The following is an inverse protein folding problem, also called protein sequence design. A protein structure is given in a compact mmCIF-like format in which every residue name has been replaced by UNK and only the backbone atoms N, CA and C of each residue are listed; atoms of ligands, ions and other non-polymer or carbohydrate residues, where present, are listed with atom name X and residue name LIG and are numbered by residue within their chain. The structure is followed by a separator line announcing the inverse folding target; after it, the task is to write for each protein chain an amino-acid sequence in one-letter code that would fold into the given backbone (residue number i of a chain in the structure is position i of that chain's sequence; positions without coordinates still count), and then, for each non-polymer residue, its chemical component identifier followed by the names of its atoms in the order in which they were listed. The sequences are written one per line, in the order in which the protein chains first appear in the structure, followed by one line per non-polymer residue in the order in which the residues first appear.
data_IF_964195500890
#
_entry.id   IF_964195500890
#
_cell.length_a   1.000
_cell.length_b   1.000
_cell.length_c   1.000
_cell.angle_alpha   90.00
_cell.angle_beta   90.00
_cell.angle_gamma   90.00
#
_symmetry.space_group_name_H-M   'P 1'
#
loop_
_entity.id
_entity.type
_entity.pdbx_description
1 polymer ?
#
# COMPACT_ATOMS: atom_id res chain seq x y z
N UNK A 1 -88.56 -103.77 18.05
CA UNK A 1 -88.81 -103.66 16.54
C UNK A 1 -89.86 -102.93 16.76
N UNK A 2 -90.75 -103.25 17.40
CA UNK A 2 -92.60 -102.57 17.28
C UNK A 2 -92.54 -101.70 17.77
N UNK A 3 -92.16 -100.52 18.33
CA UNK A 3 -92.24 -98.95 19.04
C UNK A 3 -90.81 -98.31 18.46
N UNK A 4 -89.94 -99.02 17.67
CA UNK A 4 -89.20 -98.42 16.84
C UNK A 4 -89.97 -97.76 15.36
N UNK A 5 -91.21 -98.30 15.04
CA UNK A 5 -91.88 -97.58 14.07
C UNK A 5 -92.80 -96.59 14.87
N UNK A 6 -92.71 -96.86 16.17
CA UNK A 6 -93.53 -95.37 16.97
C UNK A 6 -91.91 -94.44 16.79
N UNK A 7 -90.89 -94.56 16.62
CA UNK A 7 -89.78 -93.95 16.65
C UNK A 7 -90.00 -92.66 15.41
N UNK A 8 -90.61 -93.64 14.30
CA UNK A 8 -90.33 -92.91 13.02
C UNK A 8 -91.73 -92.27 13.25
N UNK A 9 -92.87 -92.64 13.48
CA UNK A 9 -94.03 -91.91 13.86
C UNK A 9 -94.02 -90.68 14.61
N UNK A 10 -93.29 -90.33 15.84
CA UNK A 10 -92.91 -89.61 16.56
C UNK A 10 -92.18 -88.68 15.84
N UNK A 11 -91.31 -89.11 14.68
CA UNK A 11 -90.19 -88.30 14.00
C UNK A 11 -90.73 -87.71 12.55
N UNK A 12 -92.16 -88.08 12.11
CA UNK A 12 -92.95 -87.45 11.44
C UNK A 12 -93.83 -86.60 12.05
N UNK A 13 -94.16 -87.08 13.44
CA UNK A 13 -94.29 -86.17 14.63
C UNK A 13 -93.61 -84.80 15.19
N UNK A 14 -92.19 -85.02 14.81
CA UNK A 14 -91.35 -84.21 15.03
C UNK A 14 -91.00 -82.94 14.71
N UNK A 15 -91.27 -81.92 15.39
CA UNK A 15 -91.24 -80.60 14.47
C UNK A 15 -90.35 -80.29 14.38
N UNK A 16 -89.57 -80.83 13.19
CA UNK A 16 -88.78 -79.88 12.09
C UNK A 16 -88.65 -80.78 10.71
N UNK A 17 -89.25 -80.36 10.06
CA UNK A 17 -89.51 -79.87 8.36
C UNK A 17 -90.50 -78.87 7.96
N UNK A 18 -90.27 -77.37 7.97
CA UNK A 18 -91.02 -76.50 8.02
C UNK A 18 -90.74 -76.82 6.42
N UNK A 19 -91.33 -77.09 5.82
CA UNK A 19 -92.06 -76.99 4.11
C UNK A 19 -93.48 -76.23 4.16
N UNK A 20 -93.54 -74.91 4.60
CA UNK A 20 -94.95 -73.97 4.56
C UNK A 20 -94.79 -73.62 3.21
N UNK A 21 -95.96 -73.72 2.22
CA UNK A 21 -96.65 -73.33 1.43
C UNK A 21 -96.07 -72.18 1.03
N UNK A 22 -95.80 -71.80 -0.04
CA UNK A 22 -95.63 -70.45 -0.94
C UNK A 22 -96.98 -69.99 -0.98
N UNK A 23 -96.43 -68.50 -0.58
CA UNK A 23 -98.08 -67.43 -0.11
C UNK A 23 -98.77 -67.83 -1.57
N UNK A 24 -99.97 -67.45 -1.78
CA UNK A 24 -100.78 -66.96 -3.12
C UNK A 24 -100.31 -65.87 -4.09
N UNK A 25 -99.98 -66.26 -4.95
CA UNK A 25 -99.08 -65.30 -5.61
C UNK A 25 -100.28 -64.27 -6.28
N UNK A 26 -101.63 -64.61 -6.14
CA UNK A 26 -102.50 -63.92 -6.91
C UNK A 26 -103.04 -62.26 -6.48
N UNK A 27 -102.59 -62.59 -4.94
CA UNK A 27 -103.22 -61.79 -4.46
C UNK A 27 -102.13 -60.31 -4.43
N UNK A 28 -100.85 -61.13 -4.38
CA UNK A 28 -99.66 -59.90 -4.33
C UNK A 28 -99.64 -59.51 -6.14
N UNK A 29 -100.23 -60.00 -7.07
CA UNK A 29 -100.36 -60.09 -8.27
C UNK A 29 -101.43 -58.46 -8.20
N UNK A 30 -102.66 -58.67 -7.45
CA UNK A 30 -103.17 -57.43 -7.85
C UNK A 30 -103.09 -56.36 -7.14
N UNK A 31 -101.98 -56.99 -5.88
CA UNK A 31 -101.90 -55.47 -5.46
C UNK A 31 -100.61 -54.65 -6.36
N UNK A 32 -99.71 -55.03 -7.05
CA UNK A 32 -98.84 -54.94 -7.63
C UNK A 32 -99.42 -54.57 -8.93
N UNK A 33 -100.32 -54.91 -9.68
CA UNK A 33 -101.44 -54.56 -10.61
C UNK A 33 -101.82 -53.06 -10.67
N UNK A 34 -102.68 -52.96 -9.31
CA UNK A 34 -103.40 -51.82 -8.91
C UNK A 34 -102.49 -50.66 -8.39
N UNK A 35 -101.24 -50.78 -8.11
CA UNK A 35 -100.13 -50.04 -7.84
C UNK A 35 -99.30 -49.08 -8.80
N UNK A 36 -99.30 -49.98 -9.99
CA UNK A 36 -98.38 -50.01 -11.40
C UNK A 36 -98.98 -48.40 -11.68
N UNK A 37 -100.40 -48.24 -12.08
CA UNK A 37 -100.64 -47.04 -12.18
C UNK A 37 -100.80 -45.93 -11.40
N UNK A 38 -100.92 -46.01 -10.22
CA UNK A 38 -101.01 -44.87 -9.50
C UNK A 38 -99.29 -44.27 -9.07
N UNK A 39 -98.47 -45.13 -9.19
CA UNK A 39 -96.84 -44.79 -9.64
C UNK A 39 -96.58 -44.26 -10.92
N UNK A 40 -97.00 -44.91 -12.20
CA UNK A 40 -97.08 -44.00 -13.26
C UNK A 40 -97.93 -42.88 -13.20
N UNK A 41 -99.01 -42.38 -12.64
CA UNK A 41 -99.50 -41.12 -12.49
C UNK A 41 -98.96 -40.24 -11.71
N UNK A 42 -98.20 -40.49 -10.33
CA UNK A 42 -97.32 -40.15 -9.71
C UNK A 42 -95.59 -39.53 -10.63
N UNK A 43 -95.18 -40.33 -11.08
CA UNK A 43 -94.33 -40.05 -12.25
C UNK A 43 -94.44 -38.89 -13.10
N UNK A 44 -95.92 -38.81 -13.93
CA UNK A 44 -96.20 -38.27 -14.99
C UNK A 44 -95.69 -36.53 -14.28
N UNK A 45 -97.04 -36.57 -12.96
CA UNK A 45 -96.74 -35.30 -12.41
C UNK A 45 -95.54 -35.19 -11.93
N UNK A 46 -94.83 -35.78 -11.17
CA UNK A 46 -93.31 -35.61 -10.70
C UNK A 46 -92.55 -35.12 -12.10
N UNK A 47 -92.34 -35.43 -13.27
CA UNK A 47 -92.17 -35.07 -14.60
C UNK A 47 -92.37 -33.41 -15.16
N UNK A 48 -93.47 -33.30 -14.64
CA UNK A 48 -94.28 -32.14 -14.83
C UNK A 48 -93.46 -31.11 -14.02
N UNK A 49 -93.55 -30.97 -12.83
CA UNK A 49 -92.86 -30.22 -12.04
C UNK A 49 -91.14 -30.31 -12.19
N UNK A 50 -90.73 -31.37 -13.07
CA UNK A 50 -88.85 -31.23 -13.05
C UNK A 50 -88.86 -30.49 -14.29
N UNK A 51 -89.53 -30.50 -15.31
CA UNK A 51 -89.40 -29.39 -16.19
C UNK A 51 -89.54 -27.81 -16.47
N UNK A 52 -90.26 -27.58 -14.87
CA UNK A 52 -90.40 -25.97 -14.58
C UNK A 52 -89.39 -25.76 -13.66
N UNK A 53 -88.70 -27.04 -13.03
CA UNK A 53 -87.22 -26.64 -12.00
C UNK A 53 -86.23 -26.52 -13.49
N UNK A 54 -85.72 -27.64 -14.70
CA UNK A 54 -84.93 -26.97 -15.45
C UNK A 54 -84.93 -25.78 -16.19
N UNK A 55 -85.96 -25.34 -16.17
CA UNK A 55 -86.70 -23.84 -16.94
C UNK A 55 -85.92 -23.09 -16.01
N UNK A 56 -86.07 -22.99 -14.21
CA UNK A 56 -85.85 -22.21 -13.80
C UNK A 56 -84.38 -21.93 -13.51
N UNK A 57 -83.66 -23.20 -13.45
CA UNK A 57 -82.20 -22.99 -13.56
C UNK A 57 -81.35 -22.95 -14.22
N UNK A 58 -81.73 -22.43 -15.49
CA UNK A 58 -81.42 -21.95 -16.58
C UNK A 58 -81.83 -20.99 -17.03
N UNK A 59 -82.84 -19.80 -15.96
CA UNK A 59 -83.47 -18.64 -15.58
C UNK A 59 -82.15 -18.36 -14.10
N UNK A 60 -81.78 -18.93 -13.39
CA UNK A 60 -81.10 -18.42 -12.15
C UNK A 60 -79.37 -18.56 -12.59
N UNK A 61 -78.92 -19.10 -13.85
CA UNK A 61 -77.82 -19.01 -14.16
C UNK A 61 -78.03 -17.99 -14.89
N UNK A 62 -78.81 -17.85 -15.62
CA UNK A 62 -78.93 -16.42 -16.69
C UNK A 62 -78.91 -14.71 -15.84
N UNK A 63 -79.87 -15.11 -14.68
CA UNK A 63 -80.23 -13.82 -14.03
C UNK A 63 -78.39 -13.75 -12.96
N UNK A 64 -77.83 -14.68 -12.60
CA UNK A 64 -76.64 -14.73 -12.25
C UNK A 64 -75.50 -14.25 -13.53
N UNK A 65 -75.60 -14.64 -14.08
CA UNK A 65 -74.84 -14.05 -15.46
C UNK A 65 -75.03 -12.78 -15.76
N UNK A 66 -76.11 -12.12 -15.57
CA UNK A 66 -76.30 -10.71 -15.81
C UNK A 66 -76.23 -10.12 -14.59
N UNK A 67 -76.44 -10.47 -13.44
CA UNK A 67 -75.77 -9.72 -12.23
C UNK A 67 -74.41 -9.51 -12.36
N UNK A 68 -73.66 -11.03 -12.75
CA UNK A 68 -72.11 -10.80 -12.48
C UNK A 68 -71.54 -9.55 -13.58
N UNK A 69 -72.57 -9.51 -14.85
CA UNK A 69 -72.40 -8.23 -16.03
C UNK A 69 -72.45 -7.20 -15.30
N UNK A 70 -73.83 -6.72 -14.66
CA UNK A 70 -74.08 -5.41 -14.70
C UNK A 70 -73.34 -5.06 -13.11
N UNK A 71 -72.68 -6.40 -12.20
CA UNK A 71 -71.53 -6.18 -11.39
C UNK A 71 -70.32 -5.26 -12.34
N UNK A 72 -69.73 -6.42 -12.75
CA UNK A 72 -68.53 -5.75 -13.78
C UNK A 72 -68.75 -4.28 -14.31
N UNK A 73 -69.89 -4.09 -14.92
CA UNK A 73 -69.92 -3.34 -15.79
C UNK A 73 -69.97 -1.68 -14.79
N UNK A 74 -70.58 -1.96 -13.71
CA UNK A 74 -70.05 -0.72 -12.58
C UNK A 74 -68.75 -0.76 -12.01
N UNK A 75 -68.38 -1.78 -12.13
CA UNK A 75 -66.96 -1.83 -11.43
C UNK A 75 -65.81 -1.60 -12.72
N UNK A 76 -65.84 -1.75 -14.02
CA UNK A 76 -65.11 -1.80 -14.63
C UNK A 76 -63.84 -1.34 -15.21
N UNK A 77 -64.54 0.28 -14.61
CA UNK A 77 -63.11 1.53 -14.92
C UNK A 77 -61.77 0.75 -13.60
N UNK A 78 -63.07 0.69 -12.71
CA UNK A 78 -61.98 0.08 -11.51
C UNK A 78 -60.84 -0.76 -11.83
N UNK A 79 -61.68 -1.90 -12.89
CA UNK A 79 -60.89 -2.80 -13.05
C UNK A 79 -59.78 -2.62 -14.00
N UNK A 80 -59.83 -1.87 -15.12
CA UNK A 80 -59.51 -1.75 -16.53
C UNK A 80 -58.03 -1.01 -15.79
N UNK A 81 -58.44 0.25 -14.23
CA UNK A 81 -57.32 0.89 -14.19
C UNK A 81 -56.32 -0.02 -13.07
N UNK A 82 -56.62 -1.15 -12.40
CA UNK A 82 -55.79 -2.02 -11.34
C UNK A 82 -55.35 -2.86 -12.78
N UNK A 83 -55.77 -2.97 -13.74
CA UNK A 83 -54.82 -3.77 -14.95
C UNK A 83 -54.10 -2.88 -15.59
N UNK A 84 -54.39 -1.95 -15.50
CA UNK A 84 -53.13 -0.90 -16.25
C UNK A 84 -51.85 -0.25 -15.36
N UNK A 85 -52.32 -0.62 -14.18
CA UNK A 85 -51.54 -0.43 -12.78
C UNK A 85 -50.32 -1.51 -12.75
N UNK A 86 -50.92 -2.55 -12.44
CA UNK A 86 -50.47 -3.94 -12.65
C UNK A 86 -49.41 -4.24 -13.99
N UNK A 87 -50.12 -3.97 -14.96
CA UNK A 87 -48.84 -3.69 -16.02
C UNK A 87 -47.79 -2.87 -15.88
N UNK A 88 -48.48 -1.58 -15.46
CA UNK A 88 -47.11 -0.63 -15.55
C UNK A 88 -45.74 -1.05 -14.21
N UNK A 89 -46.36 -1.73 -13.13
CA UNK A 89 -45.37 -2.36 -11.84
C UNK A 89 -44.95 -3.40 -12.28
N UNK A 90 -45.61 -4.29 -13.20
CA UNK A 90 -44.84 -5.40 -13.63
C UNK A 90 -43.90 -5.25 -14.64
N UNK A 91 -43.75 -3.88 -15.54
CA UNK A 91 -42.79 -3.08 -16.13
C UNK A 91 -41.85 -2.68 -15.60
N UNK A 92 -42.13 -1.59 -14.20
CA UNK A 92 -41.33 -0.99 -13.44
C UNK A 92 -40.29 -2.34 -12.64
N UNK A 93 -41.06 -3.21 -12.08
CA UNK A 93 -39.99 -4.28 -11.92
C UNK A 93 -39.19 -5.11 -12.47
N UNK A 94 -39.41 -5.05 -14.01
CA UNK A 94 -38.73 -5.73 -14.95
C UNK A 94 -37.05 -4.49 -14.84
N UNK A 95 -37.94 -3.68 -14.83
CA UNK A 95 -36.56 -2.68 -15.05
C UNK A 95 -35.82 -2.34 -13.98
N UNK A 96 -36.30 -2.39 -12.97
CA UNK A 96 -35.38 -2.37 -11.32
C UNK A 96 -34.37 -3.58 -11.54
N UNK A 97 -35.16 -5.14 -11.65
CA UNK A 97 -33.99 -6.12 -12.04
C UNK A 97 -33.05 -5.61 -13.21
N UNK A 98 -32.98 -5.19 -14.44
CA UNK A 98 -32.28 -4.64 -15.02
C UNK A 98 -30.94 -3.76 -14.55
N UNK A 99 -31.64 -2.77 -13.11
CA UNK A 99 -30.90 -2.23 -12.82
C UNK A 99 -30.01 -2.61 -11.31
N UNK A 100 -29.75 -4.12 -11.46
CA UNK A 100 -29.10 -4.76 -10.62
C UNK A 100 -27.62 -4.74 -10.77
N UNK A 101 -26.95 -4.44 -10.15
CA UNK A 101 -25.50 -4.43 -10.29
C UNK A 101 -24.88 -5.33 -9.40
N UNK A 102 -25.60 -6.23 -8.42
CA UNK A 102 -24.71 -7.25 -8.56
C UNK A 102 -24.20 -8.18 -9.14
N UNK A 103 -24.67 -8.57 -10.46
CA UNK A 103 -23.64 -9.24 -11.23
C UNK A 103 -22.58 -8.84 -11.86
N UNK A 104 -22.44 -7.76 -12.25
CA UNK A 104 -21.36 -7.28 -12.86
C UNK A 104 -20.11 -6.94 -11.60
N UNK A 105 -20.71 -6.63 -10.71
CA UNK A 105 -20.16 -6.43 -8.79
C UNK A 105 -19.27 -7.85 -9.02
N UNK A 106 -20.15 -8.65 -8.81
CA UNK A 106 -19.51 -10.30 -8.53
C UNK A 106 -18.35 -10.70 -9.62
N UNK A 107 -18.73 -10.26 -10.99
CA UNK A 107 -17.78 -10.67 -11.82
C UNK A 107 -16.17 -9.79 -11.83
N UNK A 108 -16.71 -8.46 -11.65
CA UNK A 108 -15.39 -7.60 -11.40
C UNK A 108 -14.33 -8.01 -10.16
N UNK A 109 -15.48 -8.44 -8.95
CA UNK A 109 -14.75 -9.30 -7.50
C UNK A 109 -13.76 -10.55 -8.08
N UNK A 110 -14.70 -11.47 -8.90
CA UNK A 110 -13.59 -12.70 -9.14
C UNK A 110 -12.68 -12.30 -10.19
N UNK A 111 -13.15 -11.34 -10.75
CA UNK A 111 -11.71 -11.18 -12.23
C UNK A 111 -10.59 -10.55 -11.36
N UNK A 112 -10.99 -9.75 -10.80
CA UNK A 112 -9.44 -8.65 -9.55
C UNK A 112 -9.25 -10.11 -8.92
N UNK A 113 -9.55 -11.01 -8.13
CA UNK A 113 -9.23 -12.19 -7.49
C UNK A 113 -8.04 -12.25 -8.14
N UNK A 114 -8.49 -12.89 -9.57
CA UNK A 114 -7.58 -14.18 -10.17
C UNK A 114 -6.52 -13.29 -10.90
N UNK A 115 -6.83 -11.67 -10.77
CA UNK A 115 -5.42 -11.11 -11.93
C UNK A 115 -4.98 -10.21 -11.05
N UNK A 116 -5.07 -9.94 -10.00
CA UNK A 116 -4.57 -9.10 -9.19
C UNK A 116 -4.03 -8.92 -7.91
N UNK A 117 -4.78 -9.41 -7.24
CA UNK A 117 -4.64 -10.07 -5.91
C UNK A 117 -3.13 -10.76 -5.78
N UNK A 118 -3.32 -11.40 -6.18
CA UNK A 118 -2.04 -13.09 -5.72
C UNK A 118 -0.97 -12.72 -6.29
N UNK A 119 -0.69 -11.97 -7.73
CA UNK A 119 0.38 -11.60 -7.82
C UNK A 119 1.21 -10.18 -6.82
N UNK A 120 0.02 -9.05 -6.93
CA UNK A 120 -0.04 -8.27 -6.04
C UNK A 120 0.50 -8.37 -4.61
N UNK A 121 -0.04 -9.43 -4.26
CA UNK A 121 0.29 -9.93 -2.53
C UNK A 121 1.83 -10.46 -2.80
N UNK A 122 1.40 -11.46 -3.69
CA UNK A 122 3.36 -11.68 -3.39
C UNK A 122 4.40 -10.83 -3.86
N UNK A 123 4.17 -9.43 -4.35
CA UNK A 123 5.26 -8.48 -4.66
C UNK A 123 4.91 -7.48 -3.67
N UNK A 124 4.36 -7.50 -2.65
CA UNK A 124 4.00 -6.75 -1.54
C UNK A 124 4.97 -7.34 -0.11
N UNK A 125 4.81 -9.04 -0.06
CA UNK A 125 5.76 -10.03 0.78
C UNK A 125 7.26 -9.52 0.35
N UNK A 126 7.03 -9.70 -0.93
CA UNK A 126 9.02 -9.56 -1.68
C UNK A 126 9.65 -8.24 -1.13
N UNK A 127 8.29 -7.46 -1.13
CA UNK A 127 9.23 -5.93 -0.39
C UNK A 127 9.10 -5.99 0.59
N UNK A 128 8.06 -6.24 1.33
CA UNK A 128 8.38 -6.18 3.44
C UNK A 128 9.51 -6.97 3.66
N UNK A 129 9.73 -8.21 2.35
CA UNK A 129 11.07 -9.13 3.10
C UNK A 129 12.87 -8.00 2.38
N UNK A 130 12.69 -7.20 1.39
CA UNK A 130 13.61 -6.42 0.89
C UNK A 130 13.66 -5.04 2.20
N UNK A 131 12.42 -4.97 2.63
CA UNK A 131 12.69 -3.73 3.63
C UNK A 131 12.75 -4.35 5.02
N UNK A 132 13.09 -5.45 5.50
CA UNK A 132 13.41 -5.98 6.59
C UNK A 132 12.25 -5.53 7.35
N UNK A 133 11.58 -5.78 7.26
CA UNK A 133 9.86 -6.08 8.00
C UNK A 133 9.14 -7.27 8.11
N UNK A 134 10.41 -8.01 7.91
CA UNK A 134 9.49 -9.82 7.78
C UNK A 134 8.99 -10.25 9.65
N UNK A 135 9.72 -9.63 10.93
CA UNK A 135 9.13 -9.48 12.48
C UNK A 135 7.74 -9.39 12.44
N UNK A 136 7.09 -8.52 11.32
CA UNK A 136 5.87 -8.54 11.53
C UNK A 136 4.82 -9.21 11.34
N UNK A 137 3.70 -9.35 11.61
CA UNK A 137 3.03 -10.97 10.59
C UNK A 137 1.62 -10.25 10.05
N UNK A 138 2.27 -9.72 8.66
CA UNK A 138 1.54 -8.68 7.84
C UNK A 138 0.36 -9.72 6.98
N UNK A 139 -0.62 -9.18 6.44
CA UNK A 139 -1.96 -9.84 5.96
C UNK A 139 -2.61 -8.88 4.77
N UNK A 140 -2.67 -9.42 3.71
CA UNK A 140 -3.46 -8.47 2.85
C UNK A 140 -4.85 -8.39 3.04
N UNK A 141 -5.57 -7.31 3.36
CA UNK A 141 -7.21 -7.41 3.57
C UNK A 141 -7.81 -6.50 2.25
N UNK A 142 -8.61 -7.33 1.27
CA UNK A 142 -9.08 -6.46 0.31
C UNK A 142 -10.83 -6.00 0.70
N UNK A 143 -11.01 -4.40 1.10
CA UNK A 143 -12.23 -3.91 1.23
C UNK A 143 -12.76 -3.19 0.42
N UNK A 144 -14.12 -3.72 -0.48
CA UNK A 144 -14.47 -3.55 -1.49
C UNK A 144 -16.02 -2.36 -0.90
N UNK A 145 -15.78 -1.81 -1.67
CA UNK A 145 -17.09 -0.55 -1.70
C UNK A 145 -17.86 0.13 -2.78
N UNK A 146 -19.06 -0.26 -3.45
CA UNK A 146 -19.48 0.59 -4.10
C UNK A 146 -18.95 0.86 -5.34
N UNK A 147 -17.59 -0.58 -5.83
CA UNK A 147 -17.10 -0.55 -6.85
C UNK A 147 -16.15 -0.08 -7.08
N UNK A 148 -15.47 0.94 -5.97
CA UNK A 148 -14.20 1.08 -5.46
C UNK A 148 -13.48 -0.28 -4.49
N UNK A 149 -12.51 -0.97 -4.73
CA UNK A 149 -11.37 -1.83 -4.41
C UNK A 149 -10.35 -1.31 -3.64
N UNK A 150 -10.11 -1.40 -2.22
CA UNK A 150 -8.91 -0.61 -1.44
C UNK A 150 -8.35 -2.27 -0.96
N UNK A 151 -7.10 -2.06 -1.40
CA UNK A 151 -5.77 -2.95 -0.75
C UNK A 151 -5.50 -2.39 0.49
N UNK A 152 -5.88 -3.06 1.82
CA UNK A 152 -5.19 -2.85 2.99
C UNK A 152 -3.87 -3.78 3.72
N UNK A 153 -2.82 -3.03 3.81
CA UNK A 153 -1.91 -4.39 4.39
C UNK A 153 -2.04 -4.03 6.43
N UNK A 154 -2.49 -5.25 6.55
CA UNK A 154 -3.07 -5.15 8.07
C UNK A 154 -2.21 -6.14 8.90
N UNK A 155 -2.01 -5.96 10.38
CA UNK A 155 -1.43 -6.98 10.66
C UNK A 155 -1.95 -8.17 11.12
N UNK A 156 -2.15 -9.73 11.04
CA UNK A 156 -2.79 -10.95 11.53
C UNK A 156 -2.50 -11.22 12.78
N UNK A 157 -3.34 -10.37 13.44
CA UNK A 157 -3.96 -10.56 14.54
C UNK A 157 -4.61 -11.11 15.01
N UNK A 158 -5.64 -11.71 15.88
CA UNK A 158 -6.76 -12.30 16.19
C UNK A 158 -7.82 -11.41 16.45
N UNK A 159 -7.52 -10.27 16.69
CA UNK A 159 -8.27 -8.87 16.80
C UNK A 159 -8.15 -7.92 16.01
N UNK A 160 -8.84 -7.05 15.14
CA UNK A 160 -8.07 -6.36 14.23
C UNK A 160 -7.99 -4.79 14.84
N UNK A 161 -6.67 -4.59 15.05
CA UNK A 161 -6.41 -3.09 15.71
C UNK A 161 -6.05 -2.10 14.52
N UNK A 162 -5.54 -0.92 14.21
CA UNK A 162 -5.41 -0.09 13.94
C UNK A 162 -3.92 -0.52 13.65
N UNK A 163 -3.23 -0.44 12.41
CA UNK A 163 -1.52 -0.28 12.27
C UNK A 163 -1.59 0.92 12.95
N UNK A 164 -2.05 2.07 13.02
CA UNK A 164 -1.19 3.55 13.58
C UNK A 164 -0.66 3.06 15.04
N UNK A 165 -1.56 2.10 16.12
CA UNK A 165 -1.46 1.74 17.54
C UNK A 165 -0.39 0.83 17.72
N UNK A 166 -0.03 -0.01 16.67
CA UNK A 166 0.93 -1.16 17.00
C UNK A 166 2.28 -0.40 15.82
N UNK A 167 2.10 -0.49 14.86
CA UNK A 167 3.40 -0.14 14.31
C UNK A 167 4.31 1.08 14.43
N UNK A 168 5.47 1.21 14.92
CA UNK A 168 6.30 2.48 15.27
C UNK A 168 6.39 3.27 13.81
N UNK A 169 6.41 4.55 13.90
CA UNK A 169 6.28 5.32 12.50
C UNK A 169 7.26 5.32 11.85
N UNK A 170 8.55 4.54 11.91
CA UNK A 170 9.08 4.24 10.85
C UNK A 170 8.97 2.70 10.17
N UNK A 171 7.91 2.05 10.72
CA UNK A 171 7.78 0.53 10.38
C UNK A 171 6.36 1.07 9.80
N UNK A 172 5.33 1.89 9.74
CA UNK A 172 4.42 2.72 8.89
C UNK A 172 5.22 3.02 7.60
N UNK A 173 5.90 3.51 7.75
CA UNK A 173 6.33 4.47 6.41
C UNK A 173 7.32 3.61 5.61
N UNK A 174 7.96 2.60 5.90
CA UNK A 174 8.65 1.27 5.05
C UNK A 174 7.85 0.57 5.09
N UNK A 175 6.67 0.29 5.60
CA UNK A 175 5.51 -0.76 4.75
C UNK A 175 4.43 -0.14 3.79
N UNK A 176 4.41 1.55 3.78
CA UNK A 176 3.75 2.45 3.11
C UNK A 176 4.66 2.57 1.53
N UNK A 177 5.78 2.19 2.00
CA UNK A 177 7.06 2.67 0.48
C UNK A 177 7.00 1.02 -0.23
N UNK A 178 6.57 0.08 0.94
CA UNK A 178 6.79 -1.59 0.49
C UNK A 178 5.49 -1.90 -0.78
N UNK A 179 4.20 -1.30 -0.31
CA UNK A 179 2.86 -1.23 -1.25
C UNK A 179 3.20 -0.44 -2.20
N UNK A 180 3.65 1.00 -2.47
CA UNK A 180 3.65 2.05 -3.27
C UNK A 180 4.85 0.91 -4.75
N UNK A 181 6.09 0.80 -4.28
CA UNK A 181 6.28 -0.02 -5.23
C UNK A 181 6.60 -1.22 -5.62
N UNK A 182 4.97 -1.95 -4.88
CA UNK A 182 5.21 -3.19 -5.37
C UNK A 182 3.85 -3.22 -6.34
N UNK A 183 2.93 -1.54 -6.27
CA UNK A 183 2.04 -1.35 -7.23
C UNK A 183 2.85 -0.79 -8.68
N UNK A 184 3.85 -0.19 -8.30
CA UNK A 184 4.52 0.18 -9.40
C UNK A 184 5.35 -1.76 -10.20
N UNK A 185 5.51 -2.06 -9.89
CA UNK A 185 6.29 -3.63 -10.54
C UNK A 185 5.09 -4.20 -11.20
N UNK A 186 3.68 -3.83 -11.57
CA UNK A 186 2.83 -3.98 -12.46
C UNK A 186 2.91 -3.38 -13.81
N UNK A 187 3.87 -2.39 -13.82
CA UNK A 187 3.44 -1.16 -15.20
C UNK A 187 4.91 -1.36 -15.85
N UNK A 188 4.73 -2.37 -17.37
CA UNK A 188 6.15 -2.19 -17.90
C UNK A 188 6.48 -0.78 -18.47
N UNK A 189 5.70 0.02 -17.68
CA UNK A 189 5.84 1.80 -18.40
C UNK A 189 7.14 2.10 -17.35
N UNK A 190 8.18 2.49 -18.04
CA UNK A 190 9.29 3.46 -17.17
C UNK A 190 8.91 4.80 -16.87
N UNK A 191 7.73 5.05 -15.80
CA UNK A 191 7.71 6.47 -15.36
C UNK A 191 8.66 6.52 -13.94
N UNK A 192 9.28 8.14 -14.56
CA UNK A 192 9.86 8.62 -12.94
C UNK A 192 9.33 8.42 -11.98
N UNK A 193 10.10 7.89 -10.59
CA UNK A 193 9.66 7.79 -9.37
C UNK A 193 10.62 8.97 -8.54
N UNK A 194 9.67 9.78 -7.86
CA UNK A 194 9.98 10.83 -7.17
C UNK A 194 9.47 10.60 -5.63
N UNK A 195 10.19 10.78 -4.46
CA UNK A 195 10.26 10.19 -3.38
C UNK A 195 10.50 11.38 -2.66
N UNK A 196 9.74 11.91 -1.42
CA UNK A 196 9.88 12.59 -0.92
C UNK A 196 10.27 12.28 0.84
N UNK A 197 11.07 12.76 1.35
CA UNK A 197 11.86 11.89 2.95
C UNK A 197 11.28 10.46 2.83
N UNK A 198 11.87 9.60 2.07
CA UNK A 198 11.18 7.75 2.31
C UNK A 198 11.60 7.23 3.82
N UNK A 199 12.04 8.29 4.85
CA UNK A 199 12.76 7.77 5.96
C UNK A 199 12.37 8.90 6.99
N UNK A 200 11.65 8.56 8.37
CA UNK A 200 11.89 9.60 8.79
C UNK A 200 12.34 9.22 10.28
N UNK A 201 12.86 7.46 11.00
CA UNK A 201 13.33 7.64 11.93
C UNK A 201 14.99 6.82 11.75
N UNK A 202 15.71 7.62 12.95
CA UNK A 202 17.20 7.48 12.80
C UNK A 202 17.71 5.60 12.77
N UNK A 203 16.80 4.81 12.32
CA UNK A 203 17.09 3.28 12.27
C UNK A 203 17.96 3.15 11.12
N UNK A 204 19.36 3.27 11.45
CA UNK A 204 20.57 3.22 10.26
C UNK A 204 20.73 1.84 9.28
N UNK A 205 19.44 0.74 9.79
CA UNK A 205 19.20 -0.78 9.14
C UNK A 205 18.32 -0.21 8.10
N UNK A 206 17.11 0.12 8.22
CA UNK A 206 16.39 0.73 7.90
C UNK A 206 16.45 1.59 6.77
N UNK A 207 17.19 3.00 7.36
CA UNK A 207 17.79 3.89 6.31
C UNK A 207 18.67 2.90 4.96
N UNK A 208 19.29 2.29 5.48
CA UNK A 208 20.49 1.39 4.48
C UNK A 208 19.63 0.33 3.69
N UNK A 209 18.68 -0.50 3.77
CA UNK A 209 17.34 -1.01 3.05
C UNK A 209 16.55 -0.15 2.22
N UNK A 210 16.09 0.46 2.75
CA UNK A 210 15.81 2.00 1.99
C UNK A 210 16.63 2.20 0.79
N UNK A 211 17.49 2.85 0.87
CA UNK A 211 18.65 2.96 0.05
C UNK A 211 18.82 2.11 -1.45
N UNK A 212 19.09 0.76 -0.73
CA UNK A 212 19.57 -0.39 -1.38
C UNK A 212 18.14 -0.70 -2.27
N UNK A 213 16.90 -0.61 -1.64
CA UNK A 213 15.49 -0.45 -2.65
C UNK A 213 15.55 -0.10 -3.88
N UNK A 214 15.66 1.96 -3.43
CA UNK A 214 15.88 2.60 -4.60
C UNK A 214 16.69 2.78 -5.54
N UNK A 215 17.73 1.89 -4.55
CA UNK A 215 18.92 2.10 -5.83
C UNK A 215 18.85 1.10 -6.93
N UNK A 216 18.29 0.05 -6.56
CA UNK A 216 17.71 -1.61 -7.20
C UNK A 216 16.80 -1.21 -8.29
N UNK A 217 16.01 -0.23 -7.59
CA UNK A 217 14.82 0.31 -8.84
C UNK A 217 15.51 1.03 -10.03
N UNK A 218 16.42 1.98 -9.57
CA UNK A 218 17.04 2.71 -10.50
C UNK A 218 18.46 1.95 -11.41
N UNK A 219 18.91 1.13 -11.01
CA UNK A 219 19.60 -0.10 -11.63
C UNK A 219 18.65 -0.90 -12.47
N UNK A 220 17.27 -0.81 -12.70
CA UNK A 220 16.60 -1.56 -13.63
C UNK A 220 16.02 -0.09 -14.94
N UNK A 221 16.55 0.54 -14.77
CA UNK A 221 16.97 1.66 -15.61
C UNK A 221 15.33 2.95 -15.69
N UNK A 222 14.82 2.95 -14.31
CA UNK A 222 14.12 4.00 -14.00
C UNK A 222 14.63 5.41 -13.36
N UNK A 223 13.94 6.02 -13.41
CA UNK A 223 14.40 7.83 -13.11
C UNK A 223 14.11 7.88 -11.60
N UNK A 224 14.81 7.75 -10.82
CA UNK A 224 14.65 8.06 -9.24
C UNK A 224 15.39 9.14 -8.38
N UNK A 225 13.99 10.26 -8.05
CA UNK A 225 14.03 11.36 -7.57
C UNK A 225 13.77 11.44 -6.20
N UNK A 226 15.13 11.85 -5.66
CA UNK A 226 14.71 11.93 -4.03
C UNK A 226 14.32 13.15 -3.36
N UNK A 227 13.74 13.78 -2.30
CA UNK A 227 13.80 14.94 -1.62
C UNK A 227 13.99 14.19 -0.30
N UNK A 228 15.52 14.79 0.14
CA UNK A 228 15.44 14.48 1.93
C UNK A 228 16.34 15.46 2.67
N UNK A 229 15.41 15.74 4.03
CA UNK A 229 16.36 16.67 4.79
C UNK A 229 17.33 15.63 5.33
N UNK A 230 17.27 14.26 5.57
CA UNK A 230 18.44 13.40 6.40
C UNK A 230 19.56 13.19 5.60
N UNK A 231 20.89 14.15 6.19
CA UNK A 231 21.95 13.32 5.81
C UNK A 231 22.41 12.52 5.66
N UNK A 232 22.37 11.56 6.98
CA UNK A 232 22.66 10.11 6.67
C UNK A 232 22.16 9.27 5.77
N UNK A 233 21.19 9.37 5.31
CA UNK A 233 20.26 9.42 4.18
C UNK A 233 20.53 9.14 3.12
N UNK A 234 21.05 10.82 2.44
CA UNK A 234 21.58 11.33 1.56
C UNK A 234 22.79 10.45 1.25
N UNK A 235 23.89 10.13 2.51
CA UNK A 235 25.14 10.11 2.45
C UNK A 235 24.70 8.13 1.68
N UNK A 236 24.12 7.41 2.40
CA UNK A 236 23.69 6.17 1.82
C UNK A 236 23.06 5.95 0.74
N UNK A 237 22.50 6.58 -0.20
CA UNK A 237 22.18 6.33 -1.26
C UNK A 237 23.20 6.82 -2.35
N UNK A 238 24.29 7.61 -2.18
CA UNK A 238 25.37 8.03 -2.61
C UNK A 238 26.63 6.87 -2.71
N UNK A 239 26.60 6.20 -1.45
CA UNK A 239 27.50 5.19 -1.19
C UNK A 239 26.66 4.17 -1.75
N UNK A 240 25.82 3.77 -1.86
CA UNK A 240 24.95 2.42 -2.46
C UNK A 240 25.22 2.18 -3.93
N UNK A 241 24.91 3.86 -4.64
CA UNK A 241 24.97 4.12 -5.69
C UNK A 241 26.39 3.58 -6.26
N UNK A 242 27.40 3.96 -5.60
CA UNK A 242 28.96 3.66 -5.77
C UNK A 242 29.34 2.63 -5.82
N UNK A 243 28.43 1.65 -4.87
CA UNK A 243 28.69 0.09 -5.06
C UNK A 243 28.09 -0.55 -6.28
N UNK A 244 26.60 -0.10 -6.73
CA UNK A 244 26.25 -0.65 -7.87
C UNK A 244 26.74 -1.23 -8.66
N UNK A 245 26.98 -2.28 -9.37
CA UNK A 245 27.80 -2.91 -9.73
C UNK A 245 27.33 -2.35 -12.00
N UNK A 246 26.30 -1.23 -12.43
CA UNK A 246 25.75 -0.80 -13.30
C UNK A 246 26.14 1.07 -13.56
N UNK A 247 27.10 1.30 -12.52
CA UNK A 247 27.30 2.60 -12.56
C UNK A 247 26.38 3.59 -13.00
N UNK A 248 25.35 3.75 -12.06
CA UNK A 248 23.71 4.27 -12.22
C UNK A 248 24.39 5.69 -12.16
N UNK A 249 24.10 6.71 -13.10
CA UNK A 249 24.18 8.53 -13.25
C UNK A 249 23.93 8.87 -11.83
N UNK A 250 24.20 9.51 -11.37
CA UNK A 250 24.09 10.41 -9.89
C UNK A 250 24.22 11.75 -10.09
N UNK A 251 23.11 12.58 -9.76
CA UNK A 251 23.31 13.58 -9.73
C UNK A 251 22.79 14.17 -8.20
N UNK A 252 23.61 15.30 -7.56
CA UNK A 252 23.49 15.39 -6.42
C UNK A 252 22.94 17.11 -6.38
N UNK A 253 21.98 17.33 -5.82
CA UNK A 253 21.48 18.76 -5.54
C UNK A 253 21.20 19.28 -4.09
N UNK A 254 21.64 20.13 -3.79
CA UNK A 254 20.94 21.17 -2.99
C UNK A 254 20.29 22.02 -3.49
N UNK A 255 19.15 22.14 -2.57
CA UNK A 255 17.99 23.37 -2.70
C UNK A 255 17.88 24.01 -0.70
N UNK A 256 18.05 25.41 -1.17
CA UNK A 256 18.12 26.04 -0.14
C UNK A 256 17.03 27.54 -0.51
N UNK A 257 16.56 27.95 0.09
CA UNK A 257 16.21 29.22 0.84
C UNK A 257 16.93 30.46 0.93
N UNK A 258 16.92 31.47 0.47
CA UNK A 258 17.60 33.08 0.60
C UNK A 258 16.34 33.85 0.67
N UNK A 259 16.59 34.99 1.45
CA UNK A 259 15.83 36.01 1.56
C UNK A 259 15.61 37.09 0.32
N UNK A 260 16.94 36.59 -0.52
CA UNK A 260 16.88 37.85 -1.76
C UNK A 260 16.45 36.80 -2.71
N UNK A 261 16.52 35.43 -3.00
CA UNK A 261 16.35 34.94 -4.52
C UNK A 261 15.11 33.96 -3.53
N UNK A 262 14.55 33.97 -2.65
CA UNK A 262 13.27 33.23 -2.48
C UNK A 262 13.50 31.45 -2.19
N UNK A 263 12.40 30.82 -2.37
CA UNK A 263 12.71 29.27 -2.51
C UNK A 263 12.86 28.42 -3.47
N UNK A 264 13.44 27.40 -3.28
CA UNK A 264 14.03 26.51 -4.25
C UNK A 264 15.34 26.93 -4.93
N UNK A 265 15.95 27.68 -4.77
CA UNK A 265 17.57 28.02 -4.96
C UNK A 265 18.36 26.43 -5.18
N UNK A 266 18.47 25.80 -6.49
CA UNK A 266 18.83 24.69 -6.35
C UNK A 266 20.60 24.60 -7.02
N UNK A 267 21.17 24.28 -5.78
CA UNK A 267 22.85 24.04 -6.20
C UNK A 267 23.07 22.59 -7.05
N UNK A 268 23.30 22.28 -8.49
CA UNK A 268 23.75 20.79 -9.03
C UNK A 268 25.03 20.82 -9.09
N UNK A 269 25.33 19.54 -8.58
CA UNK A 269 26.61 19.14 -8.58
C UNK A 269 27.52 18.85 -7.03
N UNK A 270 26.77 19.86 -6.06
CA UNK A 270 27.11 19.78 -5.00
C UNK A 270 26.60 19.25 -3.72
N UNK A 271 27.28 19.00 -2.35
CA UNK A 271 27.15 18.02 -1.50
C UNK A 271 26.12 19.09 -0.73
N UNK A 272 25.53 18.27 0.06
CA UNK A 272 24.65 19.52 1.49
C UNK A 272 26.00 20.17 2.19
N UNK A 273 25.94 21.04 2.20
CA UNK A 273 27.17 21.72 3.20
C UNK A 273 28.25 21.44 3.30
N UNK A 274 28.75 20.97 2.11
CA UNK A 274 30.18 20.56 1.45
C UNK A 274 30.87 21.11 0.21
N UNK A 275 31.22 22.93 0.49
CA UNK A 275 32.35 22.58 -0.33
C UNK A 275 33.33 22.11 -0.29
N UNK A 276 33.91 21.41 -1.89
CA UNK A 276 35.23 20.50 -1.29
C UNK A 276 36.62 21.30 -0.61
N UNK A 277 37.76 20.82 -0.36
CA UNK A 277 38.93 21.74 0.48
C UNK A 277 39.29 22.60 -0.78
N UNK A 278 38.94 21.97 -2.05
CA UNK A 278 39.11 23.17 -3.28
C UNK A 278 38.47 24.46 -3.33
N UNK A 279 37.55 24.25 -2.80
CA UNK A 279 36.67 25.36 -3.26
C UNK A 279 36.41 26.41 -1.94
N UNK A 280 37.01 26.09 -0.67
CA UNK A 280 36.58 26.55 0.93
C UNK A 280 38.27 27.21 0.57
N UNK A 281 39.47 26.41 -0.09
CA UNK A 281 40.58 27.44 -0.25
C UNK A 281 40.40 28.40 -1.61
N UNK A 282 39.86 28.32 -2.46
CA UNK A 282 39.07 29.03 -3.49
C UNK A 282 38.64 30.36 -2.98
N UNK A 283 37.45 30.19 -2.16
CA UNK A 283 36.79 31.19 -1.12
C UNK A 283 37.82 32.01 0.17
N UNK A 284 38.46 31.07 0.88
CA UNK A 284 39.43 31.78 1.18
C UNK A 284 40.39 33.12 0.38
N UNK A 285 40.98 32.54 -0.67
CA UNK A 285 41.99 33.19 -1.77
C UNK A 285 41.40 34.44 -1.71
N UNK A 286 40.06 33.92 -2.17
CA UNK A 286 39.38 36.05 -2.63
C UNK A 286 38.80 36.56 -1.72
N UNK A 287 38.41 35.91 -0.43
CA UNK A 287 38.65 37.25 0.68
C UNK A 287 39.65 37.47 0.65
N UNK A 288 40.73 36.41 1.14
CA UNK A 288 42.82 37.23 1.51
C UNK A 288 42.76 38.67 0.37
N UNK A 289 42.31 38.08 -0.93
CA UNK A 289 42.59 39.45 -1.83
C UNK A 289 41.78 41.06 -1.26
N UNK A 290 40.69 40.60 -0.81
CA UNK A 290 39.40 41.67 -1.03
C UNK A 290 40.24 42.53 0.98
N UNK A 291 40.59 41.46 1.56
CA UNK A 291 41.38 42.66 3.06
C UNK A 291 42.81 43.26 2.22
N UNK A 292 43.77 43.06 1.37
CA UNK A 292 44.41 44.14 1.20
C UNK A 292 44.23 45.27 0.58
N UNK A 293 43.33 45.67 0.70
CA UNK A 293 42.59 47.28 0.45
C UNK A 293 42.22 47.86 2.15
N UNK A 294 42.28 47.14 3.19
CA UNK A 294 42.11 47.56 4.54
C UNK A 294 43.23 47.81 4.94
N UNK A 295 43.67 49.04 5.82
CA UNK A 295 44.57 50.07 6.23
C UNK A 295 44.49 49.80 7.90
N UNK A 296 43.62 49.78 7.95
CA UNK A 296 42.98 50.38 9.65
C UNK A 296 42.60 48.82 10.34
N UNK A 297 43.92 48.44 11.11
CA UNK A 297 43.69 46.89 11.57
C UNK A 297 43.34 46.99 13.26
N UNK A 298 43.12 48.21 13.54
CA UNK A 298 42.89 48.03 15.18
C UNK A 298 41.11 48.53 15.07
N UNK A 299 40.48 48.00 13.67
CA UNK A 299 38.92 48.60 13.45
C UNK A 299 38.17 46.92 14.40
N UNK A 300 37.35 47.19 15.38
CA UNK A 300 36.31 46.02 15.29
C UNK A 300 35.63 46.00 13.70
N UNK A 301 35.78 46.19 12.87
CA UNK A 301 35.07 45.87 11.65
C UNK A 301 36.57 44.59 11.34
N UNK A 302 37.26 45.02 11.57
CA UNK A 302 38.38 44.31 10.95
C UNK A 302 39.22 43.05 11.81
N UNK A 303 38.78 43.40 12.70
CA UNK A 303 38.97 42.03 14.39
C UNK A 303 37.91 40.83 14.17
N UNK A 304 36.55 41.34 13.47
CA UNK A 304 35.32 40.59 13.00
C UNK A 304 35.74 39.66 11.72
N UNK A 305 36.43 40.62 10.62
CA UNK A 305 36.51 39.47 9.51
C UNK A 305 37.80 38.55 9.53
N UNK A 306 38.53 39.65 10.07
CA UNK A 306 39.64 38.35 10.36
C UNK A 306 39.21 36.89 11.32
N UNK A 307 38.44 37.42 12.41
CA UNK A 307 37.71 36.28 13.10
C UNK A 307 37.29 35.10 12.48
N UNK A 308 36.22 35.39 11.61
CA UNK A 308 35.30 34.90 10.59
C UNK A 308 36.29 34.23 9.88
N UNK A 309 37.62 34.81 9.10
CA UNK A 309 38.20 33.77 8.23
C UNK A 309 39.29 32.99 9.46
N UNK A 310 39.78 33.13 10.14
CA UNK A 310 40.16 32.08 10.98
C UNK A 310 39.58 31.12 11.22
N UNK A 311 37.81 31.48 11.45
CA UNK A 311 36.98 30.13 11.68
C UNK A 311 37.09 29.48 10.85
N UNK A 312 36.72 29.97 9.49
CA UNK A 312 36.37 28.92 8.04
C UNK A 312 37.91 28.56 7.70
N UNK A 313 39.20 28.93 7.65
CA UNK A 313 40.31 28.55 7.76
C UNK A 313 40.87 27.58 8.76
N UNK A 314 40.40 27.23 9.96
CA UNK A 314 40.69 26.23 10.89
C UNK A 314 39.43 25.31 10.29
N UNK A 315 38.21 25.82 10.05
CA UNK A 315 37.10 24.38 9.07
C UNK A 315 37.87 23.96 8.43
N UNK A 316 38.58 24.61 7.59
CA UNK A 316 39.32 24.35 6.07
C UNK A 316 40.63 23.21 6.64
N UNK A 317 41.51 23.49 7.54
CA UNK A 317 42.12 22.39 7.57
C UNK A 317 41.62 20.82 8.00
N UNK A 318 40.48 21.56 9.05
CA UNK A 318 39.57 19.69 9.71
C UNK A 318 39.24 19.01 8.45
N UNK A 319 38.74 19.69 7.35
CA UNK A 319 38.60 18.89 6.27
C UNK A 319 39.43 18.54 5.31
N UNK A 320 40.59 18.93 5.07
CA UNK A 320 41.92 18.92 4.99
C UNK A 320 42.39 17.42 5.15
N UNK A 321 42.20 17.35 6.71
CA UNK A 321 42.82 16.67 7.61
C UNK A 321 41.82 15.12 6.80
N UNK A 322 40.35 15.38 6.73
CA UNK A 322 39.31 14.56 6.65
C UNK A 322 39.41 13.77 5.55
N UNK A 323 39.55 14.96 4.30
CA UNK A 323 39.47 14.41 2.63
C UNK A 323 40.93 13.86 2.23
N UNK A 324 41.99 14.77 2.60
CA UNK A 324 43.45 14.90 2.28
C UNK A 324 44.13 13.56 3.02
N UNK A 325 44.46 14.28 4.51
CA UNK A 325 45.24 13.13 4.94
C UNK A 325 44.73 11.57 5.30
N UNK A 326 43.53 11.76 5.76
CA UNK A 326 43.10 10.08 5.79
C UNK A 326 42.74 9.89 5.15
N UNK A 327 42.62 10.36 3.29
CA UNK A 327 42.07 9.98 2.45
C UNK A 327 40.83 10.09 2.15
N UNK A 328 39.79 10.31 2.80
CA UNK A 328 38.07 10.13 3.36
C UNK A 328 38.11 8.45 3.67
N UNK A 329 39.15 7.82 4.19
CA UNK A 329 39.01 6.92 4.87
C UNK A 329 37.80 6.91 6.28
N UNK A 330 37.81 8.00 6.48
CA UNK A 330 36.45 8.11 8.21
C UNK A 330 35.89 9.75 7.25
N UNK A 331 34.75 9.78 7.54
CA UNK A 331 33.59 10.55 7.09
C UNK A 331 32.49 10.93 7.61
N UNK A 332 32.43 11.93 8.30
CA UNK A 332 31.31 12.29 8.52
C UNK A 332 29.55 12.20 8.55
N UNK A 333 28.90 11.62 9.05
CA UNK A 333 27.69 11.02 8.75
C UNK A 333 27.60 9.62 7.35
N UNK A 334 28.94 9.29 7.16
CA UNK A 334 29.12 7.99 6.22
C UNK A 334 29.31 7.10 7.30
N UNK A 335 28.41 5.77 7.44
CA UNK A 335 28.47 4.45 8.13
C UNK A 335 29.90 4.01 8.30
N UNK A 336 30.24 3.24 7.07
CA UNK A 336 31.53 2.94 6.89
C UNK A 336 33.09 2.98 6.77
N UNK A 337 33.75 2.39 7.31
CA UNK A 337 35.01 2.65 7.34
C UNK A 337 35.83 2.31 6.33
N UNK A 338 36.41 3.12 5.29
CA UNK A 338 36.68 3.00 4.02
C UNK A 338 38.11 2.04 4.11
N UNK A 339 38.64 1.53 4.92
CA UNK A 339 39.73 0.99 5.34
C UNK A 339 40.56 0.21 3.73
N UNK A 340 39.91 0.15 2.78
CA UNK A 340 40.93 0.72 1.32
C UNK A 340 41.33 1.74 1.19
N UNK A 341 41.27 2.58 1.76
CA UNK A 341 41.81 3.77 1.30
C UNK A 341 42.94 4.15 2.31
N UNK A 342 43.06 3.42 3.11
CA UNK A 342 44.30 3.56 3.82
C UNK A 342 45.43 3.81 2.94
N UNK A 343 45.52 2.73 1.76
CA UNK A 343 46.91 2.99 1.08
C UNK A 343 47.14 3.89 0.59
N UNK A 344 46.43 4.90 0.77
CA UNK A 344 46.70 6.54 0.79
C UNK A 344 47.23 7.18 1.61
N UNK A 345 47.18 6.75 2.54
CA UNK A 345 47.03 7.32 3.92
C UNK A 345 48.86 7.23 4.62
N UNK A 346 49.51 8.51 4.05
CA UNK A 346 50.50 8.94 4.52
C UNK A 346 50.69 10.00 5.62
N UNK A 347 51.38 9.21 7.00
CA UNK A 347 51.74 10.73 8.17
C UNK A 347 52.66 10.85 8.27
N UNK A 348 53.27 11.73 8.41
CA UNK A 348 54.82 12.46 8.78
C UNK A 348 54.75 12.78 10.28
N UNK A 349 56.25 13.01 11.23
CA UNK A 349 56.04 13.42 12.31
C UNK A 349 55.89 15.50 11.90
N UNK A 350 57.06 15.45 10.73
CA UNK A 350 56.60 16.80 9.96
C UNK A 350 55.31 17.06 9.94
N UNK A 351 54.28 16.29 9.02
CA UNK A 351 53.03 16.17 8.68
C UNK A 351 52.10 16.84 10.25
N UNK A 352 52.22 16.15 11.11
CA UNK A 352 51.56 16.48 12.67
C UNK A 352 52.32 17.97 12.83
N UNK A 353 53.35 17.93 12.87
CA UNK A 353 53.74 19.60 13.70
C UNK A 353 53.28 20.52 12.50
N UNK A 354 52.99 20.40 11.10
CA UNK A 354 52.32 21.78 10.66
C UNK A 354 51.13 21.28 11.02
N UNK A 355 50.25 20.51 10.84
CA UNK A 355 48.82 20.45 10.99
C UNK A 355 48.84 21.15 12.45
N UNK A 356 49.65 20.54 13.29
CA UNK A 356 49.29 20.99 15.22
C UNK A 356 49.36 22.94 15.25
N UNK A 357 50.85 23.10 14.44
CA UNK A 357 51.19 24.57 14.52
C UNK A 357 50.09 25.78 13.81
N UNK A 358 49.38 25.30 12.40
CA UNK A 358 48.53 25.55 11.91
C UNK A 358 47.14 25.78 12.62
N UNK A 359 46.52 24.30 12.86
CA UNK A 359 45.62 24.55 13.89
C UNK A 359 45.37 25.52 15.25
N UNK A 360 46.84 25.34 15.81
CA UNK A 360 46.75 26.77 16.96
C UNK A 360 47.28 27.63 16.42
N UNK A 361 47.24 28.53 15.83
CA UNK A 361 47.47 29.73 15.20
C UNK A 361 46.02 29.75 14.92
N UNK A 362 45.67 29.08 14.05
CA UNK A 362 44.34 29.63 13.44
C UNK A 362 43.08 29.46 14.83
N UNK A 363 43.41 28.17 15.65
CA UNK A 363 42.38 28.37 16.91
C UNK A 363 43.14 29.58 17.82
N UNK A 364 43.73 29.71 18.06
CA UNK A 364 44.25 31.37 18.57
C UNK A 364 43.38 32.51 18.25
N UNK A 365 43.29 32.43 17.07
CA UNK A 365 42.57 33.67 16.13
C UNK A 365 41.38 33.63 15.59
N UNK A 366 40.35 32.34 16.04
CA UNK A 366 39.35 31.97 15.93
C UNK A 366 38.67 32.20 17.32
N UNK A 367 37.07 32.33 17.03
CA UNK A 367 36.29 33.30 17.25
C UNK A 367 36.02 33.26 18.83
N UNK A 368 37.25 32.23 19.67
CA UNK A 368 36.24 32.21 21.51
C UNK A 368 37.14 33.12 22.21
N UNK A 369 36.34 33.82 23.44
CA UNK A 369 36.63 34.57 24.20
C UNK A 369 37.65 34.37 24.78
N UNK A 370 38.15 35.35 24.95
CA UNK A 370 40.08 35.70 24.95
C UNK A 370 39.87 36.28 26.79
N UNK A 371 40.88 35.69 27.85
CA UNK A 371 40.62 36.06 29.19
C UNK A 371 41.73 37.62 28.78
N UNK A 372 40.79 38.57 30.14
CA UNK A 372 40.90 39.52 29.98
C UNK A 372 42.47 40.36 29.71
N UNK A 373 43.50 39.44 29.29
CA UNK A 373 45.05 39.58 29.47
C UNK A 373 45.53 39.22 27.93
N UNK A 374 44.96 38.72 27.63
CA UNK A 374 45.69 38.33 25.86
C UNK A 374 44.91 39.32 24.62
N UNK A 375 45.44 40.84 24.51
CA UNK A 375 45.13 41.03 23.60
C UNK A 375 46.04 40.86 21.98
N UNK A 376 45.70 39.67 21.78
CA UNK A 376 46.51 39.39 20.11
C UNK A 376 45.81 40.72 19.35
N UNK A 377 47.10 41.17 18.40
CA UNK A 377 46.89 42.10 17.75
C UNK A 377 46.36 41.28 16.53
N UNK A 378 45.22 41.96 15.86
CA UNK A 378 44.95 41.46 14.78
C UNK A 378 45.80 40.90 13.43
N UNK A 379 46.09 40.14 12.75
CA UNK A 379 46.99 39.86 11.85
C UNK A 379 47.26 40.65 10.53
N UNK A 380 47.93 41.11 10.08
CA UNK A 380 47.98 41.85 8.84
C UNK A 380 47.43 41.10 7.43
N UNK A 381 47.00 41.64 6.58
CA UNK A 381 46.41 40.71 5.36
C UNK A 381 47.90 40.33 4.46
N UNK A 382 48.94 40.47 4.68
CA UNK A 382 49.81 39.90 4.43
C UNK A 382 50.34 38.40 5.19
N UNK A 383 50.68 38.25 6.56
CA UNK A 383 50.55 37.28 7.36
C UNK A 383 49.21 36.09 7.02
N UNK A 384 47.85 36.81 7.20
CA UNK A 384 46.41 36.03 6.81
C UNK A 384 46.83 35.35 4.97
N UNK A 385 47.79 35.87 4.20
CA UNK A 385 47.91 35.20 2.71
C UNK A 385 49.08 34.15 2.86
N UNK A 386 49.74 34.46 3.76
CA UNK A 386 50.95 33.00 4.17
C UNK A 386 50.66 31.91 5.20
N UNK A 387 49.70 31.96 5.93
CA UNK A 387 48.98 31.40 6.76
C UNK A 387 48.20 30.37 6.07
N UNK A 388 47.23 30.98 4.32
CA UNK A 388 46.69 30.10 3.28
C UNK A 388 47.58 29.45 2.66
N UNK A 389 48.98 30.20 2.00
CA UNK A 389 50.11 29.84 1.38
C UNK A 389 50.25 27.94 1.96
N UNK A 390 50.95 28.38 3.27
CA UNK A 390 50.69 27.17 3.83
C UNK A 390 50.19 25.78 4.35
N UNK A 391 48.71 26.32 4.32
CA UNK A 391 47.58 25.43 3.52
C UNK A 391 47.20 24.44 2.35
N UNK A 392 47.94 25.44 1.24
CA UNK A 392 47.51 25.21 -0.12
C UNK A 392 49.22 24.35 -0.66
N UNK A 393 50.07 24.52 0.06
CA UNK A 393 51.24 24.23 -0.32
C UNK A 393 51.31 22.66 0.45
N UNK A 394 51.01 22.84 1.46
CA UNK A 394 50.85 21.64 2.41
C UNK A 394 49.62 20.29 2.02
N UNK A 395 48.68 20.75 1.15
CA UNK A 395 47.84 19.94 0.52
C UNK A 395 48.47 19.30 -1.18
N UNK A 396 49.42 20.23 -1.56
CA UNK A 396 49.84 19.93 -2.76
C UNK A 396 50.80 19.05 -2.41
N UNK A 397 51.72 19.19 -1.81
CA UNK A 397 52.81 18.21 -0.85
C UNK A 397 52.43 16.90 -0.22
N UNK A 398 51.32 16.90 0.47
CA UNK A 398 50.60 15.61 0.40
C UNK A 398 50.22 14.66 -0.25
N UNK A 399 49.44 15.29 -1.54
CA UNK A 399 48.87 15.18 -2.94
C UNK A 399 49.81 14.30 -3.33
N UNK A 400 50.93 14.18 -3.83
CA UNK A 400 52.60 14.18 -4.14
C UNK A 400 52.41 12.65 -3.31
N UNK A 401 52.99 12.72 -2.01
CA UNK A 401 53.34 11.75 -1.20
C UNK A 401 52.67 10.68 -1.30
N UNK A 402 51.28 10.73 -1.10
CA UNK A 402 49.97 10.16 -0.97
C UNK A 402 49.89 9.16 -2.39
N UNK A 403 49.95 9.89 -3.52
CA UNK A 403 50.24 9.20 -4.92
C UNK A 403 51.10 8.33 -4.69
N UNK A 404 52.58 8.71 -4.63
CA UNK A 404 53.97 7.90 -4.62
C UNK A 404 53.42 6.58 -3.33
N UNK A 405 52.84 6.48 -2.50
CA UNK A 405 52.43 5.26 -1.20
C UNK A 405 51.34 5.03 -1.81
N UNK A 406 50.24 5.38 -2.63
CA UNK A 406 49.19 4.53 -3.02
C UNK A 406 49.91 3.58 -4.28
N UNK A 407 50.67 3.48 -4.92
CA UNK A 407 51.54 3.26 -5.93
C UNK A 407 52.39 2.01 -5.14
N UNK A 408 53.02 2.48 -3.89
CA UNK A 408 53.56 1.56 -3.54
C UNK A 408 53.28 0.59 -2.55
N UNK A 409 51.96 0.87 -2.31
CA UNK A 409 50.90 -0.30 -1.00
C UNK A 409 50.17 -1.16 -2.45
N UNK A 410 49.79 -0.34 -3.30
CA UNK A 410 49.01 -1.23 -4.47
C UNK A 410 49.85 -2.43 -4.86
N UNK A 411 51.38 -2.13 -5.22
CA UNK A 411 52.24 -2.90 -5.23
C UNK A 411 52.46 -4.33 -4.38
N UNK A 412 52.05 -4.14 -3.21
CA UNK A 412 52.22 -5.09 -2.01
C UNK A 412 50.97 -6.37 -2.24
N UNK A 413 49.51 -5.45 -2.47
CA UNK A 413 47.98 -6.44 -2.68
C UNK A 413 48.47 -7.22 -4.50
N UNK A 414 48.97 -6.70 -5.45
CA UNK A 414 49.20 -7.88 -6.23
C UNK A 414 50.37 -8.84 -5.81
N UNK A 415 49.95 -10.14 -5.48
CA UNK A 415 50.06 -11.23 -5.35
C UNK A 415 51.38 -11.28 -6.00
N UNK A 416 52.19 -11.66 -5.23
CA UNK A 416 53.70 -12.06 -5.89
C UNK A 416 53.71 -13.32 -6.55
N UNK A 417 53.51 -13.56 -7.70
CA UNK A 417 53.54 -14.77 -9.03
C UNK A 417 54.23 -15.59 -8.38
N UNK A 418 53.24 -16.87 -7.64
CA UNK A 418 53.99 -17.90 -6.96
C UNK A 418 54.99 -18.68 -8.05
N UNK A 419 56.22 -18.77 -7.80
CA UNK A 419 57.10 -19.06 -8.68
C UNK A 419 56.73 -20.73 -8.30
N UNK A 420 56.38 -21.27 -9.42
CA UNK A 420 55.89 -22.97 -9.45
C UNK A 420 57.93 -23.67 -9.08
N UNK A 421 57.88 -24.06 -7.97
CA UNK A 421 58.65 -24.90 -8.06
C UNK A 421 58.29 -26.44 -8.25
#
# INVERSE_FOLDING_TARGET
MLVNFERRKSSLLDQNLAIVSLPDTAEILSFLTSDIPKIEEEILQLEKVALHASALDRRRARLGDLKDRCKLGNALDITLQRLSDLNLLTGVKKCIAQTNTRATSLQLSILRKDLITDELERRIQAEITALDLSHLPLQTKEVSSAGESLFSVGLKTASSFKNNQILSEGEQRALALACFLSEMGSDGSSYGLIVDDPVSSLDHNRVRKVAQRLIAEAEKGRQVIIFTHNIVFFNEIVSEASRSTNKIPLVKSVISKSATEGFGIIKEDCEPWIADVNERIKNLRDRAKSYRSETNFSDERYRRLVKDFYSDLRETWERLVEEVVLAKTVVRFVPDVMTQRLREVCITDNDYRIIYFAMKRASERSGHDMAAGRNITAPTPAEIETDLKELDEFRIEYKKRSKMTSTARSALENAAKAEFI
#
